data_IF_508049332516
#
_entry.id   IF_508049332516
#
_cell.length_a   1.000
_cell.length_b   1.000
_cell.length_c   1.000
_cell.angle_alpha   90.00
_cell.angle_beta   90.00
_cell.angle_gamma   90.00
#
_symmetry.space_group_name_H-M   'P 1'
#
loop_
_entity.id
_entity.type
_entity.pdbx_description
1 polymer ?
#
# COMPACT_ATOMS: atom_id res chain seq x y z
N UNK A 1 -26.08 -1.32 -8.17
CA UNK A 1 -24.99 -1.31 -7.21
C UNK A 1 -25.28 -0.43 -6.57
N UNK A 2 -25.36 -0.36 -5.34
CA UNK A 2 -26.66 1.00 -4.49
C UNK A 2 -26.09 2.24 -3.72
N UNK A 3 -27.27 3.26 -4.43
CA UNK A 3 -26.89 4.38 -3.91
C UNK A 3 -26.55 4.62 -2.33
N UNK A 4 -27.08 3.67 -1.49
CA UNK A 4 -26.22 3.40 0.23
C UNK A 4 -25.04 3.93 0.04
N UNK A 5 -23.71 3.41 -1.66
CA UNK A 5 -22.29 3.39 -0.89
C UNK A 5 -22.39 4.93 -1.65
N UNK A 6 -22.90 5.17 -2.44
CA UNK A 6 -22.09 6.86 -2.70
C UNK A 6 -22.64 7.78 -1.68
N UNK A 7 -24.05 7.84 -1.05
CA UNK A 7 -24.05 8.54 0.12
C UNK A 7 -23.02 8.38 1.37
N UNK A 8 -22.61 7.23 1.80
CA UNK A 8 -22.15 6.79 2.78
C UNK A 8 -20.64 7.45 2.70
N UNK A 9 -20.03 7.11 1.18
CA UNK A 9 -18.68 7.62 0.25
C UNK A 9 -18.68 9.38 0.79
N UNK A 10 -19.99 10.13 0.26
CA UNK A 10 -19.89 11.80 0.21
C UNK A 10 -19.64 12.69 1.33
N UNK A 11 -20.13 11.76 2.58
CA UNK A 11 -19.69 12.65 4.08
C UNK A 11 -18.94 12.41 4.59
N UNK A 12 -18.30 11.56 4.23
CA UNK A 12 -16.56 11.01 4.60
C UNK A 12 -15.65 11.55 4.45
N UNK A 13 -15.67 12.28 3.35
CA UNK A 13 -14.30 12.79 2.80
C UNK A 13 -14.08 14.41 3.14
N UNK A 14 -13.82 15.00 4.27
CA UNK A 14 -12.95 16.13 5.05
C UNK A 14 -12.25 15.86 5.54
N UNK A 15 -11.07 14.48 4.85
CA UNK A 15 -9.80 14.00 5.58
C UNK A 15 -8.86 14.59 3.76
N UNK A 16 -7.93 15.21 4.73
CA UNK A 16 -7.13 15.87 3.95
C UNK A 16 -5.91 14.61 3.44
N UNK A 17 -6.24 14.18 2.52
CA UNK A 17 -6.13 12.79 1.19
C UNK A 17 -4.70 13.76 1.11
N UNK A 18 -2.69 13.32 1.66
CA UNK A 18 -1.89 13.98 1.00
C UNK A 18 -1.04 12.77 0.02
N UNK A 19 -1.51 12.65 -1.11
CA UNK A 19 -1.00 11.41 -2.32
C UNK A 19 0.62 11.69 -2.04
N UNK A 20 1.00 10.52 -1.91
CA UNK A 20 2.86 10.55 -2.17
C UNK A 20 3.26 9.40 -3.20
N UNK A 21 3.94 10.37 -4.21
CA UNK A 21 4.53 9.30 -5.34
C UNK A 21 6.21 9.31 -4.82
N UNK A 22 6.55 7.92 -5.02
CA UNK A 22 8.19 7.64 -5.01
C UNK A 22 8.43 7.56 -6.19
N UNK A 23 9.07 8.42 -7.04
CA UNK A 23 10.30 7.86 -8.01
C UNK A 23 11.61 8.47 -7.03
N UNK A 24 12.27 6.99 -7.08
CA UNK A 24 13.68 7.12 -6.38
C UNK A 24 14.12 6.79 -8.54
N UNK A 25 15.47 7.69 -8.32
CA UNK A 25 16.57 7.59 -9.34
C UNK A 25 17.99 8.35 -8.51
N UNK A 26 18.60 7.70 -8.95
CA UNK A 26 20.46 7.71 -8.40
C UNK A 26 21.01 9.69 -8.05
N UNK A 27 20.91 9.40 -6.55
CA UNK A 27 21.67 10.53 -6.81
C UNK A 27 20.63 12.32 -6.02
N UNK A 28 19.39 12.17 -6.10
CA UNK A 28 19.05 13.21 -5.69
C UNK A 28 17.28 12.66 -5.16
N UNK A 29 17.11 13.08 -3.85
CA UNK A 29 15.73 12.80 -3.55
C UNK A 29 15.14 14.21 -4.13
N UNK A 30 14.26 13.98 -5.47
CA UNK A 30 13.70 15.43 -5.89
C UNK A 30 12.18 14.65 -6.28
N UNK A 31 11.55 16.24 -5.04
CA UNK A 31 9.91 16.49 -5.12
C UNK A 31 8.81 15.06 -5.22
N UNK A 32 8.79 14.53 -3.93
CA UNK A 32 7.87 14.02 -3.68
C UNK A 32 6.43 15.36 -4.05
N UNK A 33 5.97 14.82 -5.31
CA UNK A 33 4.57 15.72 -5.44
C UNK A 33 3.59 15.10 -4.39
N UNK A 34 3.02 15.91 -3.50
CA UNK A 34 1.92 15.66 -2.66
C UNK A 34 0.76 16.98 -3.01
N UNK A 35 0.08 16.41 -3.13
CA UNK A 35 -1.30 16.73 -3.27
C UNK A 35 -2.07 17.00 -1.84
N UNK A 36 -2.65 17.87 -1.85
CA UNK A 36 -3.94 17.76 -0.90
C UNK A 36 -5.25 17.58 -1.22
N UNK A 37 -5.85 16.53 -0.66
CA UNK A 37 -7.17 16.26 -0.95
C UNK A 37 -8.30 16.12 -0.35
N UNK A 38 -9.54 16.72 -0.46
CA UNK A 38 -10.53 16.55 1.01
C UNK A 38 -11.77 15.79 -0.48
N UNK A 39 -11.84 16.00 -1.71
CA UNK A 39 -13.05 14.88 -2.00
C UNK A 39 -12.76 14.03 -2.63
N UNK A 40 -13.70 12.86 -2.64
CA UNK A 40 -13.36 11.61 -4.06
C UNK A 40 -13.29 12.55 -5.17
N UNK A 41 -13.79 13.41 -5.63
CA UNK A 41 -13.67 14.15 -6.55
C UNK A 41 -12.20 14.45 -6.93
N UNK A 42 -11.83 14.77 -6.14
CA UNK A 42 -10.21 15.75 -6.64
C UNK A 42 -9.80 14.36 -6.46
N UNK A 43 -9.67 13.57 -5.72
CA UNK A 43 -9.34 12.05 -5.71
C UNK A 43 -9.07 11.61 -6.96
N UNK A 44 -9.99 10.73 -7.52
CA UNK A 44 -10.41 10.41 -8.44
C UNK A 44 -9.86 11.70 -9.79
N UNK A 45 -10.26 12.94 -9.96
CA UNK A 45 -9.62 13.58 -11.00
C UNK A 45 -8.23 13.79 -11.32
N UNK A 46 -7.41 13.80 -9.29
CA UNK A 46 -5.74 13.83 -9.56
C UNK A 46 -5.28 12.11 -10.08
N UNK A 47 -6.07 11.01 -10.04
CA UNK A 47 -5.57 9.37 -10.14
C UNK A 47 -5.93 9.66 -11.82
N UNK A 48 -6.87 10.52 -12.53
CA UNK A 48 -6.79 10.22 -14.08
C UNK A 48 -6.11 11.13 -14.28
N UNK A 49 -5.21 12.28 -13.93
CA UNK A 49 -4.53 12.57 -14.52
C UNK A 49 -3.12 12.29 -14.07
N UNK A 50 -2.84 10.87 -13.33
CA UNK A 50 -1.76 10.40 -13.36
C UNK A 50 -1.92 9.34 -14.36
N UNK A 51 -2.68 9.08 -14.57
CA UNK A 51 -3.24 7.79 -15.49
C UNK A 51 -2.81 8.49 -16.77
N UNK A 52 -3.11 9.49 -17.24
CA UNK A 52 -3.07 9.77 -18.54
C UNK A 52 -1.23 10.20 -18.73
N UNK A 53 -0.40 10.73 -17.40
CA UNK A 53 0.70 11.36 -17.51
C UNK A 53 1.36 9.82 -17.69
N UNK A 54 1.16 8.53 -16.77
CA UNK A 54 2.08 7.75 -16.45
C UNK A 54 1.92 6.54 -17.05
N UNK A 55 0.50 6.67 -17.49
CA UNK A 55 -0.24 5.11 -18.19
C UNK A 55 -0.91 4.49 -17.32
N UNK A 56 -1.10 2.82 -17.95
CA UNK A 56 -2.46 2.22 -17.58
C UNK A 56 -2.47 1.73 -16.19
N UNK A 57 -1.07 1.07 -15.69
CA UNK A 57 -1.56 0.34 -14.58
C UNK A 57 -0.29 1.37 -13.17
N UNK A 58 -1.16 2.01 -12.40
CA UNK A 58 -0.98 2.46 -11.17
C UNK A 58 -1.58 1.53 -10.31
N UNK A 59 -0.84 1.55 -9.21
CA UNK A 59 -0.44 0.81 -7.63
C UNK A 59 -1.07 1.53 -6.56
N UNK A 60 -1.72 1.07 -5.61
CA UNK A 60 -2.44 2.31 -4.67
C UNK A 60 -1.99 2.46 -3.06
N UNK A 61 -1.54 2.85 -2.07
CA UNK A 61 -1.64 1.86 -0.77
C UNK A 61 -2.10 3.18 -0.01
N UNK A 62 -3.09 2.82 0.92
CA UNK A 62 -3.77 3.64 2.05
C UNK A 62 -2.78 3.36 3.21
N UNK A 63 -2.43 4.73 3.98
CA UNK A 63 -2.19 4.21 5.00
C UNK A 63 -2.48 5.49 5.85
N UNK A 64 -2.88 5.32 7.10
CA UNK A 64 -3.87 6.06 8.27
C UNK A 64 -3.18 7.08 8.40
N UNK A 65 -1.94 7.51 8.59
CA UNK A 65 -1.08 8.83 9.10
C UNK A 65 -0.12 8.74 7.73
N UNK A 66 -0.59 9.93 6.91
CA UNK A 66 0.66 10.78 5.99
C UNK A 66 1.89 10.78 6.11
N UNK A 67 2.10 11.09 7.43
CA UNK A 67 3.57 11.10 7.73
C UNK A 67 4.32 9.68 8.21
N UNK A 68 3.55 8.63 8.06
CA UNK A 68 4.05 7.73 8.22
C UNK A 68 5.14 7.29 6.68
N UNK A 69 6.22 6.85 6.50
CA UNK A 69 6.66 6.59 5.16
C UNK A 69 6.61 5.03 4.85
N UNK A 70 6.87 4.57 4.10
CA UNK A 70 6.84 3.46 3.12
C UNK A 70 7.85 2.06 4.25
N UNK A 71 7.52 2.01 5.36
CA UNK A 71 8.33 1.08 6.40
C UNK A 71 7.40 0.10 6.42
N UNK A 72 7.73 -1.12 6.32
CA UNK A 72 6.72 -2.28 6.33
C UNK A 72 6.89 -2.70 7.65
N UNK A 73 5.94 -3.26 8.35
CA UNK A 73 5.82 -3.29 9.86
C UNK A 73 6.44 -4.21 10.70
N UNK A 74 7.58 -4.64 9.87
CA UNK A 74 8.83 -5.53 10.76
C UNK A 74 10.10 -4.70 10.98
N UNK A 75 9.85 -3.55 10.18
CA UNK A 75 10.64 -2.70 10.26
C UNK A 75 10.37 -1.36 10.76
N UNK A 76 9.00 -1.02 11.83
CA UNK A 76 8.63 0.06 12.40
C UNK A 76 9.20 -0.36 13.82
N UNK A 77 9.96 -1.54 13.73
CA UNK A 77 10.63 -1.73 15.43
C UNK A 77 11.68 -2.59 15.36
N UNK A 78 12.78 -2.23 15.94
CA UNK A 78 14.33 -2.77 15.67
C UNK A 78 14.25 -4.20 16.55
N UNK A 79 13.15 -4.53 18.04
CA UNK A 79 13.11 -6.10 18.42
C UNK A 79 12.11 -6.89 17.38
N UNK A 80 11.51 -6.33 16.43
CA UNK A 80 11.13 -6.97 15.55
C UNK A 80 11.94 -7.72 14.47
N UNK A 81 12.73 -6.79 13.67
CA UNK A 81 14.10 -7.09 13.04
C UNK A 81 14.71 -7.94 13.50
N UNK A 82 15.12 -8.67 14.57
CA UNK A 82 15.98 -8.86 15.81
C UNK A 82 15.46 -10.54 15.42
N UNK A 83 14.21 -10.68 15.87
CA UNK A 83 13.41 -12.07 15.93
C UNK A 83 12.76 -12.51 14.43
N UNK A 84 12.74 -11.63 13.59
CA UNK A 84 12.16 -11.31 12.26
C UNK A 84 12.67 -13.11 11.24
N UNK A 85 13.67 -13.52 11.59
CA UNK A 85 14.07 -15.09 11.02
C UNK A 85 13.51 -16.16 12.08
N UNK A 86 13.21 -15.84 13.07
CA UNK A 86 12.47 -16.96 14.64
C UNK A 86 11.23 -17.09 14.20
N UNK A 87 10.38 -16.11 14.12
CA UNK A 87 8.83 -15.82 14.10
C UNK A 87 8.62 -16.38 12.73
N UNK A 88 8.97 -15.65 11.80
CA UNK A 88 8.85 -16.41 10.06
C UNK A 88 9.32 -17.84 9.95
N UNK A 89 10.13 -18.58 10.98
CA UNK A 89 10.85 -20.10 10.64
C UNK A 89 9.42 -21.15 11.84
N UNK A 90 9.08 -20.35 12.88
CA UNK A 90 8.08 -21.05 13.85
C UNK A 90 6.50 -20.82 13.30
N UNK A 91 6.69 -19.60 12.25
CA UNK A 91 5.12 -19.33 11.44
C UNK A 91 5.45 -20.74 10.47
N UNK A 92 6.38 -20.75 9.92
CA UNK A 92 6.46 -21.86 8.69
C UNK A 92 5.82 -23.45 9.40
N UNK A 93 6.99 -23.96 10.10
CA UNK A 93 6.20 -24.74 11.13
C UNK A 93 5.16 -25.45 11.26
N UNK A 94 4.17 -23.97 12.69
CA UNK A 94 3.04 -24.41 12.35
C UNK A 94 2.17 -24.59 11.46
N UNK A 95 2.29 -23.42 10.49
CA UNK A 95 1.12 -23.34 9.55
C UNK A 95 1.10 -24.86 8.53
N UNK A 96 2.31 -25.52 8.43
CA UNK A 96 2.28 -27.14 7.57
C UNK A 96 1.60 -28.01 8.45
N UNK A 97 1.60 -27.69 9.95
CA UNK A 97 0.88 -28.51 10.30
C UNK A 97 -0.30 -28.42 11.10
N UNK A 98 -0.69 -27.17 10.48
CA UNK A 98 -2.18 -26.66 10.43
C UNK A 98 -2.91 -26.81 8.80
N UNK A 99 -2.42 -26.41 8.04
CA UNK A 99 -2.98 -26.42 7.03
C UNK A 99 -2.97 -27.61 6.11
N UNK A 100 -4.44 -27.72 5.49
CA UNK A 100 -4.43 -29.01 4.56
C UNK A 100 -3.77 -28.74 3.05
N UNK A 101 -3.27 -27.77 2.46
CA UNK A 101 -2.36 -27.30 1.87
C UNK A 101 -1.72 -26.21 1.71
N UNK A 102 -0.60 -26.28 2.36
CA UNK A 102 0.22 -25.22 2.54
C UNK A 102 0.98 -24.53 1.22
N UNK A 103 1.02 -23.38 1.09
CA UNK A 103 1.87 -22.68 -0.15
C UNK A 103 3.30 -23.27 -0.01
N UNK A 104 3.53 -23.33 -1.47
CA UNK A 104 4.35 -24.34 -1.67
C UNK A 104 6.03 -23.86 -0.98
N UNK A 105 7.43 -24.43 -0.97
CA UNK A 105 8.28 -23.78 -0.16
C UNK A 105 8.59 -22.76 -1.09
N UNK A 106 8.79 -23.05 -1.93
CA UNK A 106 9.64 -21.56 -2.63
C UNK A 106 8.34 -20.33 -3.36
N UNK A 107 6.85 -20.45 -2.59
CA UNK A 107 6.26 -19.18 -3.15
C UNK A 107 6.36 -18.92 -2.05
N UNK A 108 7.32 -17.71 -1.75
CA UNK A 108 7.56 -16.55 -0.85
C UNK A 108 6.47 -15.75 -0.97
N UNK A 109 5.96 -15.39 -1.75
CA UNK A 109 5.03 -14.14 -1.51
C UNK A 109 3.68 -14.66 -1.21
N UNK A 110 3.42 -16.45 -1.54
CA UNK A 110 1.84 -16.54 -0.58
C UNK A 110 2.42 -16.93 0.51
N UNK A 111 3.31 -17.09 1.46
CA UNK A 111 4.17 -17.21 2.50
C UNK A 111 4.08 -16.24 3.13
N UNK A 112 4.35 -15.00 2.74
CA UNK A 112 4.34 -13.73 3.41
C UNK A 112 2.78 -13.06 3.37
N UNK A 113 2.38 -12.92 2.53
CA UNK A 113 0.49 -13.04 2.33
C UNK A 113 -0.08 -13.82 3.67
N UNK A 114 0.03 -14.63 3.48
CA UNK A 114 -0.31 -15.71 5.00
C UNK A 114 0.23 -15.21 6.02
N UNK A 115 1.42 -14.91 6.29
CA UNK A 115 1.49 -14.39 7.78
C UNK A 115 0.97 -12.92 7.89
N UNK A 116 1.07 -12.39 7.01
CA UNK A 116 0.37 -10.84 7.15
C UNK A 116 -1.08 -11.01 7.33
N UNK A 117 -1.97 -11.99 6.97
CA UNK A 117 -3.23 -12.52 7.13
C UNK A 117 -3.56 -13.15 8.80
N UNK A 118 -2.12 -13.76 9.45
CA UNK A 118 -1.95 -13.70 10.39
C UNK A 118 -1.54 -12.54 11.25
N UNK A 119 -1.40 -11.77 10.72
CA UNK A 119 -1.12 -10.70 11.73
C UNK A 119 0.01 -10.54 11.95
N UNK A 120 0.96 -11.02 11.42
CA UNK A 120 2.60 -10.93 11.41
C UNK A 120 3.09 -10.21 11.29
N UNK A 121 4.26 -9.37 11.77
CA UNK A 121 4.57 -8.08 10.87
C UNK A 121 5.58 -8.58 10.00
N UNK A 122 5.57 -7.74 8.64
CA UNK A 122 6.64 -8.66 7.38
C UNK A 122 7.28 -7.34 7.12
N UNK A 123 8.21 -7.85 5.97
CA UNK A 123 8.26 -6.89 4.59
C UNK A 123 7.55 -6.62 3.57
N UNK A 124 6.38 -7.33 3.96
CA UNK A 124 5.69 -6.81 2.64
C UNK A 124 4.97 -5.63 2.66
N UNK A 125 4.74 -4.71 1.61
CA UNK A 125 3.52 -4.01 1.66
C UNK A 125 2.80 -3.87 0.68
N UNK A 126 1.39 -4.25 1.11
CA UNK A 126 0.46 -4.34 0.09
C UNK A 126 0.20 -3.22 -0.88
N UNK A 127 -0.01 -3.40 -1.55
CA UNK A 127 -0.87 -1.84 -2.85
C UNK A 127 -2.18 -2.59 -3.36
N UNK A 128 -2.81 -2.06 -4.26
CA UNK A 128 -4.09 -2.41 -4.50
C UNK A 128 -4.05 -1.56 -6.21
N UNK A 129 -4.66 -2.35 -7.32
CA UNK A 129 -5.06 -1.58 -8.22
C UNK A 129 -6.03 -0.62 -8.31
N UNK A 130 -7.25 -0.80 -6.69
CA UNK A 130 -8.27 0.22 -6.74
C UNK A 130 -7.87 1.72 -5.60
N UNK A 131 -8.19 2.58 -6.64
CA UNK A 131 -7.85 3.63 -5.68
C UNK A 131 -8.37 3.92 -4.57
N UNK A 132 -9.77 3.51 -4.68
CA UNK A 132 -10.99 3.73 -4.10
C UNK A 132 -10.46 2.73 -2.54
N UNK A 133 -9.92 1.40 -3.21
CA UNK A 133 -9.42 0.36 -1.63
C UNK A 133 -8.39 1.38 -0.83
N UNK A 134 -7.28 1.62 -1.29
CA UNK A 134 -6.24 2.18 -0.86
C UNK A 134 -6.85 3.84 0.07
N UNK A 135 -7.93 4.33 -0.56
CA UNK A 135 -8.82 5.39 0.18
C UNK A 135 -9.52 4.96 0.93
N UNK A 136 -10.13 3.99 1.28
CA UNK A 136 -10.64 3.45 2.26
C UNK A 136 -9.66 2.98 3.46
N UNK A 137 -9.00 2.22 3.32
CA UNK A 137 -7.70 1.46 4.47
C UNK A 137 -6.72 2.87 4.95
N UNK A 138 -6.84 4.12 4.23
CA UNK A 138 -6.25 5.50 4.59
C UNK A 138 -7.38 5.82 5.44
N UNK A 139 -8.49 6.03 5.67
CA UNK A 139 -9.61 7.14 6.13
C UNK A 139 -10.32 5.50 7.23
N UNK A 140 -10.19 4.23 7.27
CA UNK A 140 -10.17 3.39 8.24
C UNK A 140 -11.19 4.13 9.82
N UNK A 141 -9.01 4.59 10.24
CA UNK A 141 -9.28 5.32 11.75
C UNK A 141 -10.07 6.60 11.71
N UNK A 142 -9.81 7.42 11.02
CA UNK A 142 -10.93 8.71 10.88
C UNK A 142 -11.62 8.68 12.14
N UNK A 143 -12.72 7.92 12.59
CA UNK A 143 -12.96 8.24 13.66
C UNK A 143 -12.27 8.16 14.93
N UNK A 144 -10.95 6.95 15.20
CA UNK A 144 -10.49 7.50 16.51
C UNK A 144 -9.45 8.69 16.43
N UNK A 145 -8.71 8.69 15.27
CA UNK A 145 -7.96 9.84 14.90
C UNK A 145 -8.02 11.06 13.53
N UNK A 146 -9.04 12.13 14.27
CA UNK A 146 -9.59 12.56 12.99
C UNK A 146 -8.52 13.70 12.75
N UNK A 147 -7.84 14.23 13.54
CA UNK A 147 -6.71 14.97 13.57
C UNK A 147 -5.75 14.48 12.77
N UNK A 148 -5.41 12.94 12.23
CA UNK A 148 -4.42 12.56 11.86
C UNK A 148 -4.34 12.76 10.28
N UNK A 149 -3.89 13.20 9.52
CA UNK A 149 -3.90 13.41 7.63
C UNK A 149 -3.24 11.86 7.60
N UNK A 150 -4.74 11.39 6.33
CA UNK A 150 -4.48 10.11 5.94
C UNK A 150 -3.47 10.40 4.60
N UNK A 151 -3.26 9.24 4.46
CA UNK A 151 -2.35 9.39 2.83
C UNK A 151 -2.64 8.11 1.96
N UNK A 152 -2.68 8.37 0.37
CA UNK A 152 -2.42 7.31 -0.77
C UNK A 152 -1.44 7.76 -1.49
N UNK A 153 -0.69 6.34 -0.85
CA UNK A 153 0.44 6.56 -1.84
C UNK A 153 0.37 5.87 -3.02
N UNK A 154 0.79 6.38 -4.71
CA UNK A 154 0.56 6.15 -5.87
C UNK A 154 2.08 5.60 -6.37
N UNK A 155 2.32 4.34 -6.83
CA UNK A 155 3.75 3.75 -7.67
C UNK A 155 3.32 3.36 -8.90
N UNK A 156 3.63 3.67 -9.62
CA UNK A 156 4.05 3.16 -11.32
C UNK A 156 4.52 1.99 -11.60
N UNK A 157 4.49 0.64 -11.39
CA UNK A 157 5.10 -0.43 -11.74
C UNK A 157 6.18 -0.36 -12.63
N UNK A 158 5.94 0.26 -13.41
CA UNK A 158 6.47 0.59 -15.06
C UNK A 158 8.05 0.72 -14.88
N UNK A 159 8.02 2.45 -13.96
CA UNK A 159 9.03 3.20 -14.25
C UNK A 159 9.98 2.70 -13.14
N UNK A 160 8.96 2.09 -12.18
CA UNK A 160 9.84 1.13 -10.80
C UNK A 160 10.94 -0.44 -11.78
N UNK A 161 9.82 -0.75 -12.58
CA UNK A 161 10.96 -2.32 -13.20
C UNK A 161 12.05 -1.17 -14.43
N UNK A 162 11.75 0.00 -14.99
CA UNK A 162 12.76 0.48 -15.75
C UNK A 162 14.13 0.81 -14.89
N UNK A 163 13.42 1.18 -14.24
CA UNK A 163 14.60 2.27 -12.97
C UNK A 163 15.62 0.95 -12.41
N UNK A 164 15.20 0.06 -11.82
CA UNK A 164 15.88 -1.30 -11.45
C UNK A 164 16.45 -2.09 -12.26
N UNK A 165 16.31 -1.93 -13.82
CA UNK A 165 17.02 -2.53 -14.68
C UNK A 165 16.69 -3.50 -15.22
N UNK A 166 14.81 -4.01 -15.09
CA UNK A 166 14.02 -5.42 -15.07
C UNK A 166 13.73 -4.90 -16.67
N UNK A 167 13.68 -3.78 -17.12
CA UNK A 167 13.07 -3.31 -18.53
C UNK A 167 11.84 -3.15 -18.16
N UNK A 168 10.50 -2.89 -19.09
CA UNK A 168 9.17 -2.37 -19.20
C UNK A 168 8.66 -3.97 -18.79
N UNK A 169 7.56 -3.90 -18.02
CA UNK A 169 6.92 -5.17 -17.29
C UNK A 169 6.23 -5.79 -18.59
N UNK A 170 6.30 -6.46 -19.70
CA UNK A 170 5.65 -7.40 -20.92
C UNK A 170 3.95 -7.14 -19.73
N UNK A 171 3.34 -6.42 -20.90
CA UNK A 171 1.95 -6.96 -20.70
C UNK A 171 1.26 -8.36 -21.01
N UNK A 172 0.71 -9.31 -19.74
CA UNK A 172 0.47 -10.25 -19.90
C UNK A 172 -1.29 -10.11 -19.86
#
# INVERSE_FOLDING_TARGET
MNDIFRKYFYNRIRAFATIIIMKKTAERIETMLTQKIHTIDELLQFMNGLYEKHGARLWYRGEENAALTLVPSIQRSRRRLDVERYITNDFYIRARQILDNPPAKHNYAAWVSLMQHYGLPTRMLDWSESPLIAAFFATETYRTTPETDAGVWVLAPHLLNEKEGFGPASDG
#
